data_IF_839051526287
#
_entry.id   IF_839051526287
#
_cell.length_a   1.000
_cell.length_b   1.000
_cell.length_c   1.000
_cell.angle_alpha   90.00
_cell.angle_beta   90.00
_cell.angle_gamma   90.00
#
_symmetry.space_group_name_H-M   'P 1'
#
loop_
_entity.id
_entity.type
_entity.pdbx_description
1 polymer ?
#
# COMPACT_ATOMS: atom_id res chain seq x y z
N UNK A 1 -6.59 -92.51 30.88
CA UNK A 1 -7.06 -92.47 29.59
C UNK A 1 -6.46 -91.01 28.84
N UNK A 2 -5.38 -90.87 28.08
CA UNK A 2 -5.68 -89.85 26.85
C UNK A 2 -5.82 -88.48 27.27
N UNK A 3 -5.26 -87.46 27.22
CA UNK A 3 -4.34 -87.28 25.74
C UNK A 3 -3.66 -85.52 25.68
N UNK A 4 -2.46 -85.44 26.43
CA UNK A 4 -1.58 -84.74 25.29
C UNK A 4 -1.82 -83.33 25.02
N UNK A 5 -0.58 -82.62 25.74
CA UNK A 5 0.27 -81.69 24.44
C UNK A 5 1.07 -80.56 25.37
N UNK A 6 2.09 -81.74 25.91
CA UNK A 6 3.62 -81.06 24.87
C UNK A 6 4.03 -79.70 25.07
N UNK A 7 4.95 -79.25 25.65
CA UNK A 7 5.41 -77.88 25.90
C UNK A 7 7.09 -78.25 25.51
N UNK A 8 7.54 -77.31 24.65
CA UNK A 8 9.30 -77.80 23.65
C UNK A 8 9.32 -76.03 23.36
N UNK A 9 10.45 -75.76 24.82
CA UNK A 9 11.03 -74.48 24.14
C UNK A 9 11.94 -74.52 23.49
N UNK A 10 12.59 -73.55 22.59
CA UNK A 10 14.16 -72.64 22.06
C UNK A 10 13.47 -71.55 21.58
N UNK A 11 14.00 -70.34 22.60
CA UNK A 11 15.42 -70.15 22.50
C UNK A 11 15.71 -69.17 21.31
N UNK A 12 15.59 -67.72 21.32
CA UNK A 12 16.18 -66.58 20.78
C UNK A 12 17.90 -66.99 19.85
N UNK A 13 17.38 -66.33 18.32
CA UNK A 13 18.40 -66.19 17.53
C UNK A 13 17.75 -64.98 16.61
N UNK A 14 18.48 -63.69 16.73
CA UNK A 14 18.50 -62.15 16.17
C UNK A 14 18.99 -62.47 14.98
N UNK A 15 18.32 -62.02 13.96
CA UNK A 15 18.73 -62.40 12.58
C UNK A 15 18.44 -61.31 11.72
N UNK A 16 19.67 -59.50 11.73
CA UNK A 16 19.22 -58.51 10.51
C UNK A 16 19.19 -58.86 9.32
N UNK A 17 17.68 -58.95 8.81
CA UNK A 17 17.27 -58.77 7.11
C UNK A 17 17.48 -57.68 6.58
N UNK A 18 18.59 -57.54 6.21
CA UNK A 18 18.22 -56.79 4.65
C UNK A 18 17.34 -57.03 3.87
N UNK A 19 16.89 -55.79 3.57
CA UNK A 19 15.31 -55.95 2.70
C UNK A 19 15.84 -54.45 1.77
N UNK A 20 16.30 -54.95 0.27
CA UNK A 20 16.29 -54.07 -1.13
C UNK A 20 14.72 -53.97 -1.68
N UNK A 21 15.04 -52.47 -1.67
CA UNK A 21 14.01 -51.86 -2.56
C UNK A 21 14.67 -50.94 -2.98
N UNK A 22 15.45 -50.44 -4.46
CA UNK A 22 15.81 -49.53 -5.30
C UNK A 22 14.44 -48.44 -5.39
N UNK A 23 14.43 -47.39 -4.73
CA UNK A 23 12.98 -46.73 -4.83
C UNK A 23 13.66 -45.80 -5.67
N UNK A 24 13.33 -45.31 -7.09
CA UNK A 24 13.61 -44.33 -8.07
C UNK A 24 13.00 -43.13 -7.57
N UNK A 25 13.70 -42.21 -7.50
CA UNK A 25 13.59 -41.01 -7.45
C UNK A 25 13.88 -40.01 -8.76
N UNK A 26 13.26 -40.45 -10.27
CA UNK A 26 13.85 -40.20 -11.33
C UNK A 26 12.50 -39.10 -10.95
N UNK A 27 11.55 -39.27 -10.47
CA UNK A 27 10.48 -37.98 -10.81
C UNK A 27 10.19 -36.85 -9.95
N UNK A 28 11.25 -36.48 -9.03
CA UNK A 28 11.13 -35.25 -8.38
C UNK A 28 12.18 -34.41 -9.44
N UNK A 29 11.79 -34.20 -10.65
CA UNK A 29 12.44 -33.28 -11.51
C UNK A 29 11.67 -32.76 -12.23
N UNK A 30 10.45 -31.33 -11.71
CA UNK A 30 9.44 -30.37 -11.83
C UNK A 30 9.90 -29.29 -11.29
N UNK A 31 10.50 -28.75 -12.13
CA UNK A 31 10.95 -27.32 -12.18
C UNK A 31 11.26 -26.41 -11.27
N UNK A 32 12.20 -26.55 -10.59
CA UNK A 32 13.05 -25.72 -9.60
C UNK A 32 13.49 -24.60 -11.04
N UNK A 33 13.01 -23.96 -11.51
CA UNK A 33 13.68 -22.44 -12.22
C UNK A 33 13.22 -21.69 -10.97
N UNK A 34 14.50 -21.75 -10.25
CA UNK A 34 15.44 -20.99 -9.29
C UNK A 34 15.36 -19.61 -10.59
N UNK A 35 14.78 -18.60 -10.54
CA UNK A 35 14.90 -17.26 -10.95
C UNK A 35 16.48 -16.97 -10.39
N UNK A 36 17.17 -16.99 -11.70
CA UNK A 36 18.62 -16.88 -11.54
C UNK A 36 18.49 -15.29 -10.98
N UNK A 37 19.00 -14.78 -9.60
CA UNK A 37 18.89 -13.99 -9.67
C UNK A 37 20.01 -13.34 -10.52
N UNK A 38 19.48 -11.94 -11.60
CA UNK A 38 20.62 -11.41 -12.50
C UNK A 38 21.44 -10.11 -11.11
N UNK A 39 22.40 -9.80 -11.81
CA UNK A 39 23.46 -9.04 -10.93
C UNK A 39 22.47 -8.00 -10.92
N UNK A 40 21.75 -7.33 -9.64
CA UNK A 40 21.07 -6.50 -9.10
C UNK A 40 21.58 -5.40 -8.53
N UNK A 41 21.29 -4.21 -9.21
CA UNK A 41 21.23 -2.50 -8.71
C UNK A 41 20.04 -2.95 -7.48
N UNK A 42 19.91 -2.18 -6.70
CA UNK A 42 19.30 -2.45 -5.72
C UNK A 42 19.21 -0.68 -5.15
N UNK A 43 18.08 0.22 -5.29
CA UNK A 43 18.12 1.72 -4.89
C UNK A 43 16.66 1.70 -5.01
N UNK A 44 16.70 2.97 -4.01
CA UNK A 44 14.94 3.48 -3.88
C UNK A 44 14.75 4.12 -5.20
N UNK A 45 13.57 3.54 -5.54
CA UNK A 45 12.85 4.53 -7.07
C UNK A 45 12.81 6.15 -7.22
N UNK A 46 12.47 6.48 -5.89
CA UNK A 46 12.33 8.50 -5.31
C UNK A 46 12.78 8.37 -4.15
N UNK A 47 13.59 9.58 -4.16
CA UNK A 47 14.30 10.56 -3.00
C UNK A 47 13.44 11.53 -2.86
N UNK A 48 13.44 12.23 -1.67
CA UNK A 48 13.22 13.91 -1.35
C UNK A 48 14.63 14.15 -1.45
N UNK A 49 14.70 15.44 -2.01
CA UNK A 49 15.50 16.48 -2.06
C UNK A 49 16.71 16.60 -0.58
N UNK A 50 18.02 16.51 -1.23
CA UNK A 50 18.85 16.45 -0.57
C UNK A 50 19.18 14.96 0.97
N UNK A 51 18.27 14.28 0.38
CA UNK A 51 17.82 12.78 0.83
C UNK A 51 19.22 11.76 0.42
N UNK A 52 19.31 10.87 0.90
CA UNK A 52 20.57 10.25 0.75
C UNK A 52 20.07 8.94 0.04
N UNK A 53 20.26 8.89 -1.44
CA UNK A 53 19.88 7.45 -1.62
C UNK A 53 21.71 6.44 -1.65
N UNK A 54 20.93 5.55 -0.81
CA UNK A 54 21.99 4.20 -0.37
C UNK A 54 21.66 3.27 -2.17
N UNK A 55 22.90 3.28 -2.73
CA UNK A 55 23.30 1.96 -3.74
C UNK A 55 24.01 0.71 -3.34
N UNK A 56 23.42 -0.45 -4.01
CA UNK A 56 24.20 -1.85 -3.27
C UNK A 56 23.92 -2.61 -5.03
N UNK A 57 24.97 -3.49 -4.83
CA UNK A 57 24.97 -3.95 -6.07
C UNK A 57 24.95 -5.70 -5.61
N UNK A 58 24.57 -6.27 -6.04
CA UNK A 58 24.53 -7.86 -5.73
C UNK A 58 24.90 -8.62 -6.87
N UNK A 59 25.87 -9.58 -6.62
CA UNK A 59 25.76 -11.13 -7.58
C UNK A 59 24.48 -11.63 -7.76
N UNK A 60 25.01 -12.73 -8.70
CA UNK A 60 24.08 -13.98 -9.25
C UNK A 60 23.90 -14.85 -7.89
N UNK A 61 24.79 -14.68 -6.99
CA UNK A 61 24.83 -15.81 -5.46
C UNK A 61 24.26 -14.72 -4.58
N UNK A 62 23.53 -13.52 -4.99
CA UNK A 62 23.31 -12.61 -3.86
C UNK A 62 23.60 -11.93 -2.66
N UNK A 63 25.04 -12.34 -3.25
CA UNK A 63 26.42 -11.46 -2.20
C UNK A 63 26.64 -10.07 -2.49
N UNK A 64 26.34 -8.99 -1.60
CA UNK A 64 27.14 -8.16 -1.68
C UNK A 64 28.16 -7.71 -2.11
N UNK A 65 28.49 -7.28 -3.44
CA UNK A 65 29.97 -7.15 -3.99
C UNK A 65 29.92 -5.36 -4.38
N UNK A 66 29.17 -4.41 -3.16
CA UNK A 66 29.23 -2.85 -3.48
C UNK A 66 30.82 -2.43 -3.44
N UNK A 67 31.50 -2.64 -2.56
CA UNK A 67 32.09 -2.34 -1.68
C UNK A 67 33.71 -2.22 -3.18
N UNK A 68 33.28 -3.37 -4.07
CA UNK A 68 34.51 -3.50 -5.15
C UNK A 68 33.68 -3.04 -6.62
N UNK A 69 32.72 -1.94 -6.72
CA UNK A 69 32.00 -1.97 -7.34
C UNK A 69 32.50 -0.02 -7.70
N UNK A 70 32.15 0.64 -8.99
CA UNK A 70 31.93 2.10 -8.80
C UNK A 70 30.53 2.28 -9.52
N UNK A 71 29.74 3.23 -8.52
CA UNK A 71 28.49 3.74 -8.92
C UNK A 71 28.72 4.86 -9.97
N UNK A 72 28.22 5.16 -10.92
CA UNK A 72 27.92 6.34 -11.62
C UNK A 72 26.06 6.69 -11.72
N UNK A 73 26.17 8.61 -11.50
CA UNK A 73 24.98 9.24 -11.81
C UNK A 73 24.83 10.27 -12.84
N UNK A 74 24.04 10.23 -13.90
CA UNK A 74 24.46 10.75 -15.02
C UNK A 74 25.88 10.53 -15.73
N UNK A 75 26.36 9.70 -15.83
CA UNK A 75 27.82 9.00 -16.13
C UNK A 75 29.00 10.01 -15.28
N UNK A 76 28.65 10.62 -14.24
CA UNK A 76 29.37 10.94 -13.40
C UNK A 76 29.67 9.74 -11.94
N UNK A 77 31.04 9.32 -11.93
CA UNK A 77 31.49 8.52 -10.72
C UNK A 77 31.11 9.20 -9.31
N UNK A 78 31.17 8.02 -8.53
CA UNK A 78 30.46 8.39 -6.96
C UNK A 78 31.59 7.96 -6.12
N UNK A 79 32.28 8.78 -5.23
CA UNK A 79 33.17 8.33 -4.19
C UNK A 79 32.95 6.95 -3.06
N UNK A 80 31.67 7.10 -3.17
CA UNK A 80 30.62 6.29 -2.04
C UNK A 80 29.11 6.18 -2.87
N UNK A 81 28.94 4.58 -2.40
CA UNK A 81 27.69 4.08 -3.00
C UNK A 81 26.68 4.84 -2.29
N UNK A 82 26.46 6.29 -2.63
CA UNK A 82 25.71 6.52 -1.96
C UNK A 82 25.76 8.53 -2.45
N UNK A 83 24.02 8.91 -3.31
CA UNK A 83 24.03 9.97 -3.88
C UNK A 83 22.96 11.24 -3.04
N UNK A 84 23.00 12.04 -3.42
CA UNK A 84 21.73 13.32 -3.11
C UNK A 84 21.79 14.22 -3.69
N UNK A 85 21.03 15.04 -4.49
CA UNK A 85 20.41 16.00 -5.10
C UNK A 85 19.48 17.21 -4.70
N UNK A 86 19.90 18.63 -4.49
CA UNK A 86 19.05 19.37 -4.14
C UNK A 86 18.41 20.13 -5.38
N UNK A 87 18.01 19.55 -6.17
CA UNK A 87 17.25 19.68 -7.52
C UNK A 87 16.82 17.99 -7.91
N UNK A 88 15.45 18.61 -8.15
CA UNK A 88 14.08 17.79 -8.52
C UNK A 88 14.58 17.14 -10.26
N UNK A 89 14.35 16.06 -10.05
CA UNK A 89 14.44 15.30 -11.39
C UNK A 89 14.86 13.60 -11.63
N UNK A 90 15.17 13.29 -12.66
CA UNK A 90 15.23 12.04 -12.74
C UNK A 90 16.89 11.60 -13.18
N UNK A 91 17.38 10.51 -12.59
CA UNK A 91 18.47 10.45 -12.40
C UNK A 91 19.23 8.83 -13.52
N UNK A 92 19.99 8.96 -13.96
CA UNK A 92 20.45 7.28 -14.22
C UNK A 92 21.44 7.09 -13.65
N UNK A 93 21.58 5.86 -13.19
CA UNK A 93 22.13 5.05 -12.26
C UNK A 93 22.82 3.71 -13.11
N UNK A 94 24.20 3.90 -13.04
CA UNK A 94 24.61 2.52 -13.35
C UNK A 94 26.08 1.88 -12.00
N UNK A 95 26.53 0.36 -12.23
CA UNK A 95 27.33 0.55 -11.50
C UNK A 95 28.48 0.15 -12.64
N UNK A 96 30.03 0.04 -12.68
CA UNK A 96 30.93 -0.74 -12.67
C UNK A 96 32.20 -1.52 -11.77
N UNK A 97 31.79 -2.71 -12.29
CA UNK A 97 32.51 -3.78 -11.36
C UNK A 97 33.56 -4.86 -11.68
N UNK A 98 34.21 -5.06 -11.03
CA UNK A 98 35.01 -6.85 -11.52
C UNK A 98 34.45 -8.07 -11.90
N UNK A 99 34.35 -8.65 -12.58
CA UNK A 99 33.66 -10.08 -12.95
C UNK A 99 34.42 -10.80 -13.31
N UNK A 100 35.37 -11.72 -12.54
CA UNK A 100 36.51 -12.19 -12.87
C UNK A 100 37.54 -11.66 -13.98
N UNK A 101 37.90 -10.48 -13.70
CA UNK A 101 39.05 -9.79 -14.06
C UNK A 101 38.84 -9.11 -15.31
N UNK A 102 37.31 -9.29 -15.75
CA UNK A 102 37.09 -8.07 -16.66
C UNK A 102 36.40 -7.14 -15.71
N UNK A 103 36.06 -5.62 -15.93
CA UNK A 103 34.98 -4.71 -16.26
C UNK A 103 33.93 -5.54 -16.58
N UNK A 104 32.63 -5.55 -15.96
CA UNK A 104 31.39 -5.59 -15.99
C UNK A 104 30.48 -4.12 -15.68
N UNK A 105 29.80 -3.79 -16.51
CA UNK A 105 28.86 -2.81 -16.28
C UNK A 105 27.11 -3.68 -16.04
N UNK A 106 26.65 -2.66 -14.70
CA UNK A 106 25.05 -3.23 -15.13
C UNK A 106 24.27 -2.35 -16.05
N UNK A 107 23.45 -2.75 -15.96
CA UNK A 107 22.00 -2.10 -17.17
C UNK A 107 22.04 -0.89 -16.39
N UNK A 108 21.56 0.21 -17.22
CA UNK A 108 21.26 1.78 -16.74
C UNK A 108 19.84 1.99 -15.71
N UNK A 109 19.34 2.03 -14.86
CA UNK A 109 18.72 1.96 -14.39
C UNK A 109 17.64 3.73 -14.13
N UNK A 110 16.72 4.22 -13.62
CA UNK A 110 16.60 5.34 -13.38
C UNK A 110 15.39 5.64 -12.07
N UNK A 111 15.89 6.85 -11.30
CA UNK A 111 15.32 6.96 -10.23
C UNK A 111 14.98 8.76 -9.90
N UNK A 112 14.30 8.96 -9.17
CA UNK A 112 14.23 10.18 -9.10
C UNK A 112 14.20 11.38 -7.76
N UNK A 113 14.26 12.48 -8.00
CA UNK A 113 14.43 13.44 -6.49
C UNK A 113 13.40 14.74 -6.83
N UNK A 114 12.42 14.33 -5.88
CA UNK A 114 11.10 14.66 -6.00
C UNK A 114 11.06 15.75 -4.75
N UNK A 115 9.88 17.04 -4.99
CA UNK A 115 9.43 17.02 -4.21
C UNK A 115 7.52 17.37 -3.91
N UNK A 116 7.29 15.94 -2.85
CA UNK A 116 6.14 15.64 -2.69
C UNK A 116 5.07 16.59 -2.52
N UNK A 117 3.99 16.52 -3.15
CA UNK A 117 2.92 17.22 -3.56
C UNK A 117 1.61 16.85 -2.25
N UNK A 118 1.07 17.53 -1.22
CA UNK A 118 0.12 17.56 -0.67
C UNK A 118 -1.24 16.98 -1.19
N UNK A 119 -1.40 15.79 -0.52
CA UNK A 119 -2.99 15.01 -0.92
C UNK A 119 -3.43 15.29 -0.27
N UNK A 120 -4.89 16.06 -0.30
CA UNK A 120 -6.23 16.37 0.57
C UNK A 120 -6.67 14.81 0.96
N UNK A 121 -7.04 14.42 2.28
CA UNK A 121 -7.61 13.41 3.07
C UNK A 121 -8.95 13.79 2.55
N UNK A 122 -10.09 13.24 2.04
CA UNK A 122 -11.34 13.63 1.87
C UNK A 122 -11.65 11.92 2.55
N UNK A 123 -12.45 12.11 3.45
CA UNK A 123 -13.53 11.27 4.38
C UNK A 123 -15.19 11.27 4.25
N UNK A 124 -15.32 10.66 3.22
CA UNK A 124 -17.15 10.30 2.82
C UNK A 124 -17.67 9.94 4.10
N UNK A 125 -18.25 10.41 4.92
CA UNK A 125 -19.27 9.51 6.09
C UNK A 125 -20.51 9.29 4.88
N UNK A 126 -21.24 8.38 4.56
CA UNK A 126 -22.12 7.70 3.82
C UNK A 126 -23.06 6.73 4.27
N UNK A 127 -24.01 6.75 3.40
CA UNK A 127 -24.98 5.39 3.29
C UNK A 127 -25.86 5.33 2.12
N UNK A 128 -25.69 4.06 1.94
CA UNK A 128 -26.94 3.96 0.77
C UNK A 128 -28.56 4.27 0.78
N UNK A 129 -28.92 3.92 2.21
CA UNK A 129 -30.17 4.52 2.49
C UNK A 129 -30.32 6.36 3.29
N UNK A 130 -29.08 7.01 2.87
CA UNK A 130 -29.06 8.49 2.80
C UNK A 130 -29.46 9.14 1.19
N UNK A 131 -30.45 9.43 1.70
CA UNK A 131 -30.80 10.45 0.34
C UNK A 131 -30.24 11.67 0.24
N UNK A 132 -29.67 12.42 0.42
CA UNK A 132 -28.24 13.60 0.24
C UNK A 132 -27.15 13.29 0.27
N UNK A 133 -26.83 11.70 0.40
CA UNK A 133 -25.64 11.69 0.25
C UNK A 133 -24.58 11.16 -1.08
N UNK A 134 -25.91 11.05 -2.25
CA UNK A 134 -25.13 11.20 -3.50
C UNK A 134 -24.36 12.59 -3.63
N UNK A 135 -24.54 13.71 -3.15
CA UNK A 135 -24.04 15.53 -3.24
C UNK A 135 -22.66 15.11 -3.19
N UNK A 136 -22.68 14.47 -2.02
CA UNK A 136 -20.99 14.43 -1.56
C UNK A 136 -20.35 13.52 -2.32
N UNK A 137 -20.99 12.72 -3.09
CA UNK A 137 -20.23 11.46 -4.25
C UNK A 137 -20.04 12.32 -5.25
N UNK A 138 -20.93 13.11 -5.61
CA UNK A 138 -20.74 14.52 -6.86
C UNK A 138 -19.87 15.33 -6.91
N UNK A 139 -19.38 15.46 -5.70
CA UNK A 139 -18.66 16.85 -5.13
C UNK A 139 -17.20 16.26 -5.15
N UNK A 140 -17.03 14.96 -4.79
CA UNK A 140 -16.13 14.39 -5.14
C UNK A 140 -15.13 14.08 -6.19
N UNK A 141 -16.10 13.64 -7.38
CA UNK A 141 -16.44 13.13 -8.74
C UNK A 141 -15.64 14.62 -9.22
N UNK A 142 -16.46 15.78 -8.78
CA UNK A 142 -15.42 17.31 -9.47
C UNK A 142 -14.63 17.95 -9.11
N UNK A 143 -14.09 17.22 -7.66
CA UNK A 143 -12.62 17.75 -7.64
C UNK A 143 -11.58 16.39 -8.23
N UNK A 144 -12.29 15.12 -8.87
CA UNK A 144 -11.44 14.31 -9.26
C UNK A 144 -10.77 14.87 -10.93
N UNK A 145 -12.14 15.62 -11.43
CA UNK A 145 -12.27 15.88 -12.34
C UNK A 145 -10.99 17.58 -12.69
N UNK A 146 -10.77 17.73 -11.48
CA UNK A 146 -9.57 18.83 -11.15
C UNK A 146 -8.53 18.41 -11.04
N UNK A 147 -8.21 17.37 -10.29
CA UNK A 147 -6.76 17.35 -9.34
C UNK A 147 -6.39 15.40 -8.76
N UNK A 148 -5.70 15.45 -9.38
CA UNK A 148 -5.37 13.88 -8.63
C UNK A 148 -4.52 13.93 -6.71
N UNK A 149 -4.38 15.36 -6.53
CA UNK A 149 -3.94 15.53 -5.40
C UNK A 149 -5.00 15.14 -3.56
N UNK A 150 -5.81 14.29 -4.10
CA UNK A 150 -6.70 13.76 -3.24
C UNK A 150 -6.93 12.40 -2.90
N UNK A 151 -7.07 11.63 -1.38
CA UNK A 151 -6.92 10.76 -1.88
C UNK A 151 -8.58 10.38 -0.47
N UNK A 152 -9.07 9.53 -1.08
CA UNK A 152 -10.99 9.13 -0.53
C UNK A 152 -11.07 8.28 0.15
N UNK A 153 -11.99 8.38 1.02
CA UNK A 153 -12.50 6.88 2.08
C UNK A 153 -13.76 7.00 2.16
N UNK A 154 -14.70 6.53 1.36
CA UNK A 154 -16.13 6.54 1.69
C UNK A 154 -16.51 5.48 2.76
N UNK A 155 -16.78 6.18 4.12
CA UNK A 155 -17.35 5.57 5.10
C UNK A 155 -18.81 5.38 4.95
N UNK A 156 -18.92 3.62 5.01
CA UNK A 156 -20.48 3.74 4.86
C UNK A 156 -21.05 3.39 6.66
N UNK A 157 -21.95 3.70 6.74
CA UNK A 157 -23.07 3.44 8.04
C UNK A 157 -24.27 2.82 8.04
N UNK A 158 -24.49 1.50 8.55
CA UNK A 158 -25.62 1.37 8.68
C UNK A 158 -26.32 0.33 7.33
N UNK A 159 -25.28 -0.22 6.44
CA UNK A 159 -25.84 -0.95 5.05
C UNK A 159 -24.62 -1.96 4.84
N UNK A 160 -25.16 -2.40 3.85
CA UNK A 160 -23.98 -3.86 3.48
C UNK A 160 -22.54 -3.28 3.23
N UNK A 161 -21.92 -2.55 3.06
CA UNK A 161 -20.71 -2.00 2.67
C UNK A 161 -20.09 -1.23 4.25
N UNK A 162 -20.89 -1.37 5.21
CA UNK A 162 -20.10 -1.09 6.61
C UNK A 162 -19.61 -1.77 6.98
N UNK A 163 -18.26 -1.23 7.74
CA UNK A 163 -17.47 -2.07 8.59
C UNK A 163 -17.26 -1.68 10.21
N UNK A 164 -17.01 -3.14 10.36
CA UNK A 164 -17.30 -3.30 12.17
C UNK A 164 -16.89 -1.91 13.01
N UNK A 165 -15.99 -1.46 12.93
CA UNK A 165 -14.98 -0.44 13.30
C UNK A 165 -16.10 1.10 12.85
N UNK A 166 -16.87 1.17 11.89
CA UNK A 166 -17.36 2.23 11.26
C UNK A 166 -17.61 3.31 12.71
N UNK A 167 -18.36 2.88 13.62
CA UNK A 167 -19.19 3.90 14.78
C UNK A 167 -17.82 4.47 15.64
N UNK A 168 -16.82 3.87 15.90
CA UNK A 168 -15.06 4.03 16.46
C UNK A 168 -15.25 5.79 15.74
N UNK A 169 -14.88 5.41 14.42
CA UNK A 169 -14.34 6.62 13.33
C UNK A 169 -15.15 7.89 13.56
N UNK A 170 -16.80 7.28 13.50
CA UNK A 170 -17.54 8.44 13.58
C UNK A 170 -17.80 9.26 14.93
N UNK A 171 -17.56 8.42 15.96
CA UNK A 171 -17.50 9.13 17.32
C UNK A 171 -16.45 9.80 17.58
N UNK A 172 -15.12 9.71 17.19
CA UNK A 172 -13.81 10.28 17.22
C UNK A 172 -13.73 11.40 16.57
N UNK A 173 -14.36 11.58 15.36
CA UNK A 173 -14.50 13.16 14.27
C UNK A 173 -15.87 13.47 14.48
N UNK A 174 -16.78 13.12 15.79
CA UNK A 174 -17.74 13.82 15.86
C UNK A 174 -18.78 13.47 14.80
N UNK A 175 -19.36 13.37 14.17
CA UNK A 175 -20.04 12.80 13.06
C UNK A 175 -21.07 12.17 13.04
N UNK A 176 -22.37 12.92 13.50
CA UNK A 176 -23.67 12.57 13.76
C UNK A 176 -24.52 13.19 12.86
N UNK A 177 -24.83 13.16 11.61
CA UNK A 177 -25.28 13.23 10.73
C UNK A 177 -24.71 12.99 9.19
N UNK A 178 -25.57 12.77 8.14
CA UNK A 178 -25.16 11.91 6.92
C UNK A 178 -25.63 13.04 5.29
N UNK A 179 -25.06 13.25 4.94
CA UNK A 179 -23.52 13.32 4.35
C UNK A 179 -22.48 14.21 5.33
N UNK A 180 -21.42 13.41 5.89
CA UNK A 180 -20.51 14.49 5.88
C UNK A 180 -19.42 13.84 5.90
N UNK A 181 -18.90 14.43 4.78
CA UNK A 181 -17.63 15.13 4.40
C UNK A 181 -16.13 15.34 5.04
N UNK A 182 -14.94 15.14 5.39
CA UNK A 182 -14.29 15.47 6.56
C UNK A 182 -12.59 15.68 5.44
N UNK A 183 -12.49 16.95 5.24
CA UNK A 183 -11.08 17.17 4.92
C UNK A 183 -10.00 17.42 5.61
N UNK A 184 -8.96 16.37 5.35
CA UNK A 184 -7.73 15.83 6.70
C UNK A 184 -8.11 15.74 7.75
N UNK A 185 -9.33 15.17 8.20
CA UNK A 185 -9.68 15.22 9.33
C UNK A 185 -9.71 16.87 10.22
N UNK A 186 -9.55 17.49 9.51
CA UNK A 186 -9.53 18.93 10.50
C UNK A 186 -10.52 19.79 10.70
N UNK A 187 -11.67 19.64 9.38
CA UNK A 187 -12.63 20.49 9.09
C UNK A 187 -13.52 19.38 8.20
N UNK A 188 -15.48 19.88 8.17
CA UNK A 188 -16.65 19.50 7.64
C UNK A 188 -16.35 20.49 6.37
N UNK A 189 -16.45 19.87 5.60
CA UNK A 189 -16.63 20.09 3.92
C UNK A 189 -18.62 20.08 4.33
N UNK A 190 -18.84 21.57 3.91
CA UNK A 190 -19.52 21.99 4.22
C UNK A 190 -20.41 22.06 3.07
N UNK A 191 -21.88 22.11 3.13
CA UNK A 191 -22.96 22.17 1.39
C UNK A 191 -22.67 23.60 1.28
N UNK A 192 -22.57 24.09 0.17
CA UNK A 192 -22.58 23.35 -1.37
C UNK A 192 -21.39 22.46 -1.78
N UNK A 193 -20.51 21.91 -1.00
CA UNK A 193 -19.92 21.11 -1.23
C UNK A 193 -18.96 21.85 -2.21
N UNK A 194 -17.99 23.17 -2.55
CA UNK A 194 -17.54 23.59 -3.88
C UNK A 194 -16.19 22.94 -3.82
N UNK A 195 -15.90 22.16 -4.79
CA UNK A 195 -14.47 21.64 -4.86
C UNK A 195 -13.21 22.47 -4.67
N UNK A 196 -13.43 23.96 -4.66
CA UNK A 196 -12.12 24.87 -4.42
C UNK A 196 -12.06 24.78 -3.28
N UNK A 197 -13.02 23.96 -1.80
CA UNK A 197 -12.94 24.11 -0.62
C UNK A 197 -11.05 23.06 -0.48
N UNK A 198 -11.64 22.20 -1.80
CA UNK A 198 -10.33 20.81 -1.58
C UNK A 198 -9.27 21.82 -2.54
N UNK A 199 -9.56 21.70 -3.53
CA UNK A 199 -8.24 21.93 -4.31
C UNK A 199 -7.40 23.30 -3.98
N UNK A 200 -7.59 24.27 -3.31
CA UNK A 200 -7.41 25.05 -2.44
C UNK A 200 -5.64 24.79 -1.62
N UNK A 201 -5.93 23.55 -0.97
CA UNK A 201 -5.40 22.60 0.01
C UNK A 201 -4.56 21.66 -0.68
N UNK A 202 -4.87 21.26 -2.35
CA UNK A 202 -4.41 20.17 -3.01
C UNK A 202 -3.10 20.75 -3.61
N UNK A 203 -2.30 19.71 -3.87
CA UNK A 203 -0.65 20.02 -4.59
C UNK A 203 0.10 21.09 -4.38
N UNK A 204 0.30 21.41 -2.80
CA UNK A 204 0.88 22.57 -2.73
C UNK A 204 2.14 21.06 -2.35
N UNK A 205 3.49 21.98 -1.90
CA UNK A 205 4.48 21.39 -1.68
C UNK A 205 4.64 20.75 -0.59
N UNK A 206 4.88 19.25 -0.53
CA UNK A 206 4.69 18.51 1.03
C UNK A 206 6.30 18.50 1.18
N UNK A 207 6.38 18.58 2.51
CA UNK A 207 7.87 18.08 3.23
C UNK A 207 8.11 16.69 3.35
N UNK A 208 6.78 16.06 3.30
CA UNK A 208 6.82 14.67 3.62
C UNK A 208 6.48 13.63 2.19
N UNK A 209 7.02 12.86 1.99
CA UNK A 209 6.74 11.63 1.11
C UNK A 209 6.51 10.51 1.71
N UNK A 210 5.46 9.51 1.09
CA UNK A 210 5.13 8.87 1.22
C UNK A 210 5.14 7.53 -0.16
N UNK A 211 6.03 6.35 0.28
CA UNK A 211 6.17 5.95 -0.69
C UNK A 211 4.98 3.83 -0.07
N UNK A 212 4.74 3.09 -1.45
CA UNK A 212 3.87 2.56 -1.09
C UNK A 212 4.00 0.91 -1.82
N UNK A 213 4.32 -0.08 -1.54
CA UNK A 213 4.47 -0.86 -2.41
C UNK A 213 4.28 -2.34 -1.78
N UNK A 214 2.74 -3.00 -2.92
CA UNK A 214 1.82 -3.96 -1.72
C UNK A 214 1.89 -5.31 -2.90
N UNK A 215 1.66 -5.80 -2.50
CA UNK A 215 1.77 -7.47 -3.19
C UNK A 215 0.52 -8.68 -2.56
N UNK A 216 -0.30 -9.41 -2.98
CA UNK A 216 -0.91 -10.51 -2.63
C UNK A 216 -0.39 -11.72 -2.88
N UNK A 217 -0.31 -12.57 -1.82
CA UNK A 217 0.14 -13.96 -1.45
C UNK A 217 -1.12 -14.87 -1.41
N UNK A 218 -1.99 -15.93 -1.91
CA UNK A 218 -3.29 -16.02 -1.41
C UNK A 218 -4.20 -15.13 -1.79
N UNK A 219 -4.82 -15.14 -0.15
CA UNK A 219 -5.70 -14.16 0.59
C UNK A 219 -5.21 -13.22 1.27
N UNK A 220 -3.35 -13.31 1.12
CA UNK A 220 -3.05 -12.23 2.14
C UNK A 220 -2.46 -11.30 1.50
N UNK A 221 -2.56 -9.76 1.53
CA UNK A 221 -2.26 -8.40 1.08
C UNK A 221 -1.30 -8.14 2.03
N UNK A 222 -0.19 -8.09 1.90
CA UNK A 222 0.89 -7.23 1.94
C UNK A 222 1.71 -5.96 1.44
N UNK A 223 1.92 -4.98 2.67
CA UNK A 223 1.80 -3.81 1.99
C UNK A 223 3.38 -3.21 2.85
N UNK A 224 4.22 -2.39 2.18
CA UNK A 224 5.60 -2.13 2.19
C UNK A 224 5.12 -0.69 2.38
N UNK A 225 5.30 0.23 3.87
CA UNK A 225 4.84 1.66 3.75
C UNK A 225 6.47 2.19 4.14
N UNK A 226 6.59 3.19 3.14
CA UNK A 226 8.13 4.11 3.63
C UNK A 226 7.41 5.75 3.79
N UNK A 227 7.92 6.02 4.40
CA UNK A 227 7.85 7.75 4.88
C UNK A 227 9.34 8.69 4.99
N UNK A 228 9.49 9.30 4.48
CA UNK A 228 10.18 10.59 5.02
C UNK A 228 10.02 12.03 4.69
N UNK A 229 10.53 13.02 5.54
CA UNK A 229 11.06 14.15 5.43
C UNK A 229 11.85 15.49 5.78
N UNK A 230 11.18 16.52 5.23
CA UNK A 230 12.94 16.92 5.23
C UNK A 230 12.51 17.82 6.90
N UNK A 231 11.43 17.59 7.27
CA UNK A 231 11.44 17.48 8.86
C UNK A 231 11.53 16.36 10.08
N UNK A 232 12.16 15.84 10.94
CA UNK A 232 12.26 15.24 11.82
C UNK A 232 10.67 14.36 12.29
N UNK A 233 10.51 13.05 12.68
CA UNK A 233 9.10 12.99 12.69
C UNK A 233 8.76 12.44 14.05
N UNK A 234 8.15 12.98 14.56
CA UNK A 234 7.85 12.80 16.37
C UNK A 234 6.66 12.56 16.47
N UNK A 235 5.91 11.67 17.07
CA UNK A 235 4.37 11.90 17.83
C UNK A 235 4.02 11.27 16.37
N UNK A 236 3.37 11.26 15.46
CA UNK A 236 3.02 11.20 13.99
C UNK A 236 2.50 9.56 13.97
N UNK A 237 1.97 9.59 13.63
CA UNK A 237 0.83 8.11 13.40
C UNK A 237 0.78 8.01 11.48
N UNK A 238 0.81 6.31 11.45
CA UNK A 238 0.74 6.33 10.04
C UNK A 238 -1.02 5.62 9.93
N UNK A 239 -1.65 6.26 9.37
CA UNK A 239 -3.06 4.94 8.80
C UNK A 239 -2.80 4.67 7.82
N UNK A 240 -3.43 3.20 7.50
CA UNK A 240 -3.37 2.57 6.49
C UNK A 240 -4.78 2.07 6.11
N UNK A 241 -5.04 2.46 5.69
CA UNK A 241 -6.62 1.66 4.93
C UNK A 241 -6.79 0.90 3.61
N UNK A 242 -7.85 0.06 3.63
CA UNK A 242 -7.89 -0.57 2.01
C UNK A 242 -9.24 -0.34 1.97
N UNK A 243 -9.46 0.42 0.70
CA UNK A 243 -10.61 0.64 -0.11
C UNK A 243 -10.77 -0.49 -1.68
N UNK A 244 -12.03 0.06 -2.02
CA UNK A 244 -12.62 -1.21 -3.11
C UNK A 244 -13.61 0.06 -3.60
N UNK A 245 -13.05 -0.07 -4.92
CA UNK A 245 -14.22 0.48 -6.39
C UNK A 245 -15.25 0.01 -6.73
N UNK A 246 -16.13 0.36 -7.43
CA UNK A 246 -16.84 -0.27 -8.43
C UNK A 246 -17.91 -0.90 -8.08
N UNK A 247 -18.17 -0.63 -6.20
CA UNK A 247 -19.28 -1.57 -5.84
C UNK A 247 -20.65 -1.16 -6.31
N UNK A 248 -21.42 -2.11 -6.45
CA UNK A 248 -22.61 -1.83 -6.97
C UNK A 248 -24.50 -2.09 -6.30
N UNK A 249 -24.63 -1.21 -5.88
CA UNK A 249 -25.85 -1.18 -4.44
C UNK A 249 -26.91 -0.21 -4.95
N UNK A 250 -28.34 -0.38 -4.47
CA UNK A 250 -28.84 0.87 -4.68
C UNK A 250 -29.00 2.09 -3.88
N UNK A 251 -28.92 3.21 -4.25
CA UNK A 251 -28.75 4.42 -3.18
C UNK A 251 -30.37 5.20 -3.53
N UNK A 252 -30.56 5.82 -2.00
CA UNK A 252 -31.75 6.65 -1.72
C UNK A 252 -31.43 8.00 -2.80
N UNK A 253 -32.32 8.87 -3.13
CA UNK A 253 -31.85 9.52 -3.96
C UNK A 253 -32.77 10.82 -3.45
N UNK A 254 -32.73 11.58 -2.62
CA UNK A 254 -33.40 12.84 -2.82
C UNK A 254 -33.21 14.29 -3.72
N UNK A 255 -32.48 14.21 -4.64
CA UNK A 255 -31.82 14.85 -5.92
C UNK A 255 -32.98 14.75 -7.01
N UNK A 256 -33.31 13.79 -6.88
CA UNK A 256 -33.91 13.07 -8.27
C UNK A 256 -35.38 14.11 -8.85
N UNK A 257 -35.48 15.38 -7.96
CA UNK A 257 -36.12 16.25 -8.84
C UNK A 257 -35.65 17.91 -8.79
N UNK A 258 -34.33 17.74 -8.70
CA UNK A 258 -33.13 18.91 -8.44
C UNK A 258 -32.55 18.69 -9.74
N UNK A 259 -32.97 20.07 -10.90
CA UNK A 259 -32.51 20.03 -12.29
C UNK A 259 -31.17 20.42 -12.28
N UNK A 260 -30.53 20.88 -11.00
CA UNK A 260 -28.68 21.29 -11.04
C UNK A 260 -28.47 19.85 -10.63
N UNK A 261 -28.82 18.56 -10.30
CA UNK A 261 -28.12 17.20 -9.82
C UNK A 261 -27.61 16.78 -10.59
N UNK A 262 -27.12 16.23 -11.17
CA UNK A 262 -26.52 15.06 -12.29
C UNK A 262 -27.37 13.87 -11.93
N UNK A 263 -27.75 13.66 -10.33
CA UNK A 263 -28.72 12.43 -10.21
C UNK A 263 -30.52 12.84 -10.58
N UNK A 264 -30.54 14.23 -11.30
CA UNK A 264 -31.83 14.40 -11.71
C UNK A 264 -32.68 13.90 -12.37
N UNK A 265 -33.52 12.75 -12.32
CA UNK A 265 -34.64 12.28 -12.83
C UNK A 265 -34.11 10.31 -12.90
N UNK A 266 -32.63 10.50 -11.99
CA UNK A 266 -32.15 9.02 -11.97
C UNK A 266 -32.68 7.82 -11.15
N UNK A 267 -34.04 8.35 -10.98
CA UNK A 267 -35.03 7.54 -9.69
C UNK A 267 -35.05 7.59 -7.83
N UNK A 268 -35.51 7.13 -7.34
CA UNK A 268 -35.12 7.10 -5.72
C UNK A 268 -36.09 6.10 -5.49
N UNK A 269 -35.21 5.13 -4.93
CA UNK A 269 -33.51 4.78 -5.42
C UNK A 269 -33.31 5.21 -6.63
N UNK A 270 -31.72 5.43 -7.02
CA UNK A 270 -31.19 5.09 -8.10
C UNK A 270 -30.51 3.98 -7.76
N UNK A 271 -31.20 2.53 -8.93
CA UNK A 271 -30.67 1.64 -9.24
C UNK A 271 -29.41 1.31 -9.72
N UNK A 272 -28.49 0.62 -8.94
CA UNK A 272 -27.43 0.10 -9.77
C UNK A 272 -26.19 1.40 -9.62
N UNK A 273 -26.48 1.84 -8.67
CA UNK A 273 -25.11 3.03 -8.35
C UNK A 273 -24.09 2.78 -8.01
N UNK A 274 -22.98 3.06 -8.21
CA UNK A 274 -21.66 2.43 -8.33
C UNK A 274 -21.23 3.69 -6.54
N UNK A 275 -20.54 2.42 -6.15
CA UNK A 275 -19.43 3.28 -4.82
C UNK A 275 -18.36 3.03 -5.17
N UNK A 276 -17.55 4.28 -5.10
CA UNK A 276 -16.41 4.03 -5.42
C UNK A 276 -15.89 4.39 -3.78
N UNK A 277 -14.48 3.72 -3.50
CA UNK A 277 -13.36 4.41 -2.33
C UNK A 277 -14.20 3.74 -1.17
N UNK A 278 -14.54 2.66 -1.09
CA UNK A 278 -15.20 2.07 0.03
C UNK A 278 -14.47 1.77 1.30
N UNK A 279 -14.42 1.83 1.99
CA UNK A 279 -13.29 1.02 2.98
C UNK A 279 -13.88 0.00 3.06
N UNK A 280 -12.75 -0.34 3.56
CA UNK A 280 -12.92 -2.42 3.78
C UNK A 280 -12.66 -2.62 4.71
N UNK A 281 -11.33 -2.69 5.31
CA UNK A 281 -10.20 -3.10 5.85
C UNK A 281 -9.51 -1.56 6.72
N UNK A 282 -9.00 -1.81 7.51
CA UNK A 282 -7.61 -1.18 8.01
C UNK A 282 -6.58 -2.15 8.74
N UNK A 283 -5.01 -1.51 7.92
CA UNK A 283 -3.67 -2.45 8.01
C UNK A 283 -2.86 -2.06 9.47
N UNK A 284 -3.60 -0.80 10.13
CA UNK A 284 -2.99 -0.02 11.36
C UNK A 284 -4.20 0.06 12.21
N UNK A 285 -3.99 0.57 13.48
CA UNK A 285 -5.14 0.87 14.58
C UNK A 285 -5.61 1.79 13.11
N UNK A 286 -7.11 1.93 13.40
CA UNK A 286 -8.24 2.79 12.63
C UNK A 286 -7.54 4.45 13.03
N UNK A 287 -7.12 4.57 14.14
CA UNK A 287 -6.45 6.09 13.98
C UNK A 287 -4.86 6.14 13.87
N UNK A 288 -4.50 4.87 13.48
CA UNK A 288 -3.12 4.98 13.04
C UNK A 288 -2.15 4.16 13.96
N UNK A 289 -0.92 3.73 13.89
CA UNK A 289 0.12 3.49 14.38
C UNK A 289 1.01 4.18 14.49
N UNK A 290 1.55 4.64 15.66
CA UNK A 290 2.68 5.51 15.70
C UNK A 290 4.01 4.85 14.52
N UNK A 291 4.30 6.24 14.26
CA UNK A 291 5.81 6.22 13.76
C UNK A 291 7.01 6.59 14.95
N UNK A 292 7.67 5.05 14.80
CA UNK A 292 8.84 5.73 15.74
C UNK A 292 9.48 6.62 15.21
N UNK A 293 9.92 7.64 16.43
CA UNK A 293 10.83 9.03 15.88
C UNK A 293 11.68 8.78 15.20
N UNK A 294 11.60 9.38 14.07
CA UNK A 294 12.91 9.33 12.61
C UNK A 294 13.41 10.77 12.36
N UNK A 295 14.96 11.15 12.25
CA UNK A 295 15.54 12.15 12.11
C UNK A 295 14.89 12.80 10.55
N UNK A 296 15.16 13.84 10.54
CA UNK A 296 14.81 14.71 9.48
C UNK A 296 15.81 13.71 8.00
N UNK A 297 14.81 13.68 6.85
CA UNK A 297 15.58 12.75 5.80
C UNK A 297 16.33 11.54 6.19
N UNK A 298 15.39 10.55 7.04
CA UNK A 298 15.91 9.48 7.74
C UNK A 298 14.28 8.72 6.73
N UNK A 299 14.46 7.16 6.32
CA UNK A 299 12.99 6.74 6.17
C UNK A 299 12.75 6.13 7.42
N UNK A 300 11.30 6.61 7.70
CA UNK A 300 10.61 5.25 8.01
C UNK A 300 9.71 3.78 7.47
N UNK A 301 10.29 2.71 7.48
CA UNK A 301 9.74 1.41 6.88
C UNK A 301 8.93 0.56 7.62
N UNK A 302 7.95 0.38 6.72
CA UNK A 302 7.02 -0.81 7.55
C UNK A 302 6.16 -1.87 6.65
N UNK A 303 6.49 -2.91 7.44
CA UNK A 303 5.55 -4.29 6.54
C UNK A 303 4.37 -4.42 7.20
N UNK A 304 3.33 -4.27 6.72
CA UNK A 304 2.23 -4.44 7.13
C UNK A 304 0.87 -5.79 6.56
N UNK A 305 0.51 -6.64 6.98
CA UNK A 305 -0.49 -7.61 6.10
C UNK A 305 -1.79 -7.41 7.04
N UNK A 306 -2.79 -8.27 5.74
CA UNK A 306 -4.02 -7.98 6.36
C UNK A 306 -5.04 -9.19 5.45
N UNK A 307 -5.62 -9.92 5.59
CA UNK A 307 -6.05 -10.81 5.37
C UNK A 307 -7.73 -10.13 4.24
N UNK A 308 -7.79 -10.41 2.68
CA UNK A 308 -8.68 -10.21 1.99
C UNK A 308 -9.64 -11.32 2.00
N UNK A 309 -11.11 -10.32 2.48
CA UNK A 309 -12.23 -11.49 1.72
C UNK A 309 -12.19 -11.75 1.01
N UNK A 310 -13.13 -13.52 0.45
CA UNK A 310 -13.24 -13.78 -0.79
C UNK A 310 -14.37 -12.52 -1.63
N UNK A 311 -14.99 -11.57 -1.22
CA UNK A 311 -15.85 -10.82 -1.56
C UNK A 311 -15.35 -9.61 -2.06
N UNK A 312 -14.07 -9.49 -2.00
CA UNK A 312 -13.50 -8.40 -2.60
C UNK A 312 -12.73 -8.72 -4.19
N UNK A 313 -13.34 -7.61 -5.03
CA UNK A 313 -12.56 -8.00 -6.30
C UNK A 313 -11.17 -7.15 -5.89
N UNK A 314 -10.15 -7.66 -5.95
CA UNK A 314 -8.84 -7.25 -6.24
C UNK A 314 -8.36 -6.53 -7.71
N UNK A 315 -9.00 -6.37 -8.54
CA UNK A 315 -8.78 -5.33 -9.51
C UNK A 315 -8.94 -3.94 -9.15
N UNK A 316 -10.55 -3.85 -7.96
CA UNK A 316 -10.75 -2.44 -7.80
C UNK A 316 -9.83 -2.26 -6.41
N UNK A 317 -9.51 -3.11 -5.29
CA UNK A 317 -8.64 -2.81 -4.29
C UNK A 317 -7.42 -1.51 -4.78
N UNK A 318 -7.41 -0.76 -3.37
CA UNK A 318 -6.60 0.20 -3.43
C UNK A 318 -6.18 0.86 -1.64
N UNK A 319 -4.86 0.74 -1.73
CA UNK A 319 -4.34 1.39 -0.07
C UNK A 319 -4.49 2.99 0.18
N UNK A 320 -5.14 3.32 0.64
CA UNK A 320 -5.10 5.01 0.78
C UNK A 320 -3.97 4.88 2.16
N UNK A 321 -3.43 5.58 2.40
CA UNK A 321 -2.16 5.74 3.11
C UNK A 321 -2.11 7.10 3.79
N UNK A 322 -2.77 7.52 5.00
CA UNK A 322 -2.37 8.87 5.41
C UNK A 322 -1.22 8.70 6.37
N UNK A 323 -0.38 10.13 6.44
CA UNK A 323 0.17 10.36 7.77
C UNK A 323 -0.51 11.62 8.46
N UNK A 324 -0.52 11.04 10.12
CA UNK A 324 -1.43 12.26 10.72
C UNK A 324 -0.28 12.75 12.06
N UNK A 325 -1.19 13.91 12.44
CA UNK A 325 -0.30 14.46 13.92
C UNK A 325 -0.95 13.82 14.69
N UNK A 326 -0.80 14.09 16.27
CA UNK A 326 -1.00 13.62 17.42
C UNK A 326 -2.51 13.70 17.73
N UNK A 327 -3.08 14.49 16.79
CA UNK A 327 -4.36 14.90 17.09
C UNK A 327 -5.45 14.82 15.81
N UNK A 328 -5.09 13.58 15.24
CA UNK A 328 -5.41 13.01 14.11
C UNK A 328 -5.34 14.06 12.71
N UNK A 329 -4.70 14.80 13.01
CA UNK A 329 -4.58 16.05 11.61
C UNK A 329 -3.92 14.76 10.57
N UNK A 330 -4.49 15.04 9.23
CA UNK A 330 -4.03 14.51 8.17
C UNK A 330 -2.60 15.35 7.53
N UNK A 331 -1.20 15.52 7.81
CA UNK A 331 -0.35 15.97 7.46
C UNK A 331 -0.18 15.86 5.84
N UNK A 332 0.19 14.46 5.10
CA UNK A 332 -0.23 13.97 3.96
C UNK A 332 -0.71 12.93 3.64
N UNK A 333 -0.95 12.64 2.78
CA UNK A 333 -1.39 11.04 2.23
C UNK A 333 -1.28 10.76 0.62
N UNK A 334 -1.25 9.69 0.75
CA UNK A 334 -0.82 8.61 -0.44
C UNK A 334 -1.66 8.07 -1.20
N UNK A 335 -2.09 7.24 -2.47
CA UNK A 335 -2.39 6.28 -2.31
C UNK A 335 -1.90 5.17 -3.57
N UNK A 336 -2.15 3.55 -3.63
CA UNK A 336 -1.54 3.12 -4.89
C UNK A 336 -2.76 1.93 -4.60
N UNK A 337 -2.74 1.74 -6.00
CA UNK A 337 -3.53 0.43 -6.56
C UNK A 337 -2.71 -1.47 -5.85
N UNK A 338 -3.57 -2.10 -5.56
CA UNK A 338 -3.05 -3.33 -4.76
C UNK A 338 -2.22 -3.71 -6.10
N UNK A 339 -0.98 -4.60 -5.67
CA UNK A 339 0.08 -4.94 -6.72
C UNK A 339 1.04 -4.11 -7.15
N UNK A 340 0.76 -2.85 -6.89
CA UNK A 340 1.46 -1.64 -7.15
C UNK A 340 2.54 -1.19 -6.82
N UNK A 341 3.79 -0.15 -7.01
CA UNK A 341 5.13 0.17 -6.48
C UNK A 341 4.59 1.54 -6.86
N UNK A 342 4.85 2.00 -5.98
CA UNK A 342 4.90 3.92 -5.83
C UNK A 342 5.62 4.01 -4.98
N UNK A 343 6.32 5.26 -5.73
CA UNK A 343 7.37 6.18 -5.23
C UNK A 343 7.07 7.11 -3.91
N UNK A 344 7.83 8.16 -3.93
CA UNK A 344 7.64 9.31 -2.85
C UNK A 344 7.14 10.06 -3.65
N UNK A 345 5.87 10.68 -3.48
CA UNK A 345 5.12 11.74 -4.52
C UNK A 345 4.75 12.31 -2.96
#
# INVERSE_FOLDING_TARGET
>A
MKLKALFIIALATLTLTSCTKSEDFSSFLEDDTVTQIEVGLVYRPASLRNQAVDFALFDEDGTDISAGATFYVDGTALEESTFSSDVEGTFEVYAEFDNNGTTATTETETFSVVVPKRKVSIEDHTGTWCGYCPRVTEAIEKVHDITDNITVVAIHNNDEMTVAFEELLRQEFEVFGFPTGRLNRTSNWSPPYEATDVTSMAGEDSAMGIGISSSINGSTLNATISVSSEEGLTGNKLVVYLVEDGIIADQVNYLNNDPNSQYYQQGDPIVGFVHDDVLRASLTDIFGNNITSTPALEEYKTTLSTQLSPEYVVENLELVVMVTDTDNATINSQYAKVNETKGYE
#
